data_IF_658916250687
#
_entry.id   IF_658916250687
#
_cell.length_a   1.000
_cell.length_b   1.000
_cell.length_c   1.000
_cell.angle_alpha   90.00
_cell.angle_beta   90.00
_cell.angle_gamma   90.00
#
_symmetry.space_group_name_H-M   'P 1'
#
loop_
_entity.id
_entity.type
_entity.pdbx_description
1 polymer ?
#
# COMPACT_ATOMS: atom_id res chain seq x y z
N UNK A 1 9.59 -70.15 -51.13
CA UNK A 1 8.90 -70.79 -50.54
C UNK A 1 9.16 -71.69 -49.63
N UNK A 2 8.32 -71.53 -47.88
CA UNK A 2 8.98 -72.25 -46.76
C UNK A 2 10.38 -72.43 -46.05
N UNK A 3 10.17 -71.56 -45.35
CA UNK A 3 9.53 -71.73 -43.73
C UNK A 3 10.02 -73.06 -43.27
N UNK A 4 12.07 -72.75 -42.43
CA UNK A 4 11.43 -73.64 -40.96
C UNK A 4 12.09 -72.46 -40.06
N UNK A 5 11.21 -72.93 -38.62
CA UNK A 5 11.05 -71.78 -37.70
C UNK A 5 12.67 -71.78 -36.75
N UNK A 6 13.19 -70.85 -36.39
CA UNK A 6 13.86 -70.62 -35.21
C UNK A 6 13.08 -70.52 -34.01
N UNK A 7 13.34 -71.74 -33.10
CA UNK A 7 12.84 -71.03 -31.87
C UNK A 7 13.67 -70.22 -31.01
N UNK A 8 13.26 -69.70 -30.13
CA UNK A 8 13.69 -68.97 -28.63
C UNK A 8 14.83 -69.50 -28.08
N UNK A 9 15.95 -68.78 -27.72
CA UNK A 9 16.89 -69.55 -26.74
C UNK A 9 16.98 -68.75 -25.77
N UNK A 10 16.84 -70.12 -24.06
CA UNK A 10 16.28 -69.03 -23.09
C UNK A 10 16.95 -68.43 -22.72
N UNK A 11 16.46 -67.09 -21.99
CA UNK A 11 17.45 -66.09 -20.96
C UNK A 11 17.91 -67.08 -19.87
N UNK A 12 19.19 -67.09 -19.40
CA UNK A 12 19.53 -67.11 -18.04
C UNK A 12 18.54 -66.55 -16.89
N UNK A 13 18.76 -67.33 -16.10
CA UNK A 13 18.03 -67.66 -15.01
C UNK A 13 18.39 -66.87 -13.81
N UNK A 14 17.32 -66.36 -13.24
CA UNK A 14 18.00 -65.02 -12.01
C UNK A 14 18.52 -65.91 -10.68
N UNK A 15 19.66 -65.08 -10.36
CA UNK A 15 20.63 -65.97 -9.49
C UNK A 15 19.70 -65.31 -8.14
N UNK A 16 19.87 -66.14 -7.22
CA UNK A 16 19.38 -65.89 -5.37
C UNK A 16 20.09 -64.76 -5.01
N UNK A 17 19.03 -64.47 -3.95
CA UNK A 17 19.34 -63.15 -3.33
C UNK A 17 20.06 -63.46 -2.30
N UNK A 18 21.56 -63.03 -2.34
CA UNK A 18 21.82 -63.01 -0.82
C UNK A 18 22.07 -62.76 0.43
N UNK A 19 21.93 -63.35 1.64
CA UNK A 19 21.39 -62.99 2.73
C UNK A 19 21.61 -61.45 3.13
N UNK A 20 21.26 -60.86 4.07
CA UNK A 20 21.21 -59.24 4.57
C UNK A 20 22.56 -59.39 5.25
N UNK A 21 23.72 -58.38 4.74
CA UNK A 21 24.69 -57.82 5.74
C UNK A 21 24.10 -57.61 7.17
N UNK A 22 25.08 -58.10 7.91
CA UNK A 22 24.23 -57.57 9.33
C UNK A 22 24.89 -56.20 9.45
N UNK A 23 23.54 -55.94 10.37
CA UNK A 23 23.73 -54.52 10.65
C UNK A 23 25.53 -53.71 11.12
N UNK A 24 25.92 -52.87 10.61
CA UNK A 24 26.95 -52.21 11.22
C UNK A 24 26.94 -51.77 12.86
N UNK A 25 28.29 -52.27 13.89
CA UNK A 25 28.64 -52.06 14.96
C UNK A 25 28.10 -50.65 15.06
N UNK A 26 27.15 -50.39 16.34
CA UNK A 26 26.81 -49.17 16.93
C UNK A 26 28.04 -48.46 17.92
N UNK A 27 27.91 -47.21 17.86
CA UNK A 27 29.13 -46.68 18.86
C UNK A 27 28.41 -46.48 20.10
N UNK A 28 29.21 -47.47 20.99
CA UNK A 28 29.15 -47.84 22.53
C UNK A 28 28.53 -46.29 22.90
N UNK A 29 29.54 -44.92 22.74
CA UNK A 29 29.19 -44.08 23.64
C UNK A 29 27.25 -43.46 23.16
N UNK A 30 27.44 -43.68 21.76
CA UNK A 30 26.14 -42.97 21.23
C UNK A 30 24.90 -43.97 21.70
N UNK A 31 25.28 -45.09 22.08
CA UNK A 31 24.12 -46.01 22.39
C UNK A 31 23.94 -45.91 24.03
N UNK A 32 24.87 -45.32 24.44
CA UNK A 32 24.77 -45.24 26.49
C UNK A 32 23.83 -43.30 26.41
N UNK A 33 24.59 -42.40 25.79
CA UNK A 33 23.40 -42.02 25.10
C UNK A 33 22.22 -41.08 25.31
N UNK A 34 21.66 -42.40 24.58
CA UNK A 34 20.33 -43.01 24.13
C UNK A 34 19.91 -42.20 23.08
N UNK A 35 20.39 -41.75 22.15
CA UNK A 35 20.61 -40.91 20.72
C UNK A 35 20.06 -42.10 19.43
N UNK A 36 19.21 -42.00 19.03
CA UNK A 36 19.10 -42.69 17.46
C UNK A 36 20.20 -42.98 16.86
N UNK A 37 20.60 -44.11 15.93
CA UNK A 37 21.26 -44.24 14.82
C UNK A 37 21.67 -43.35 13.87
N UNK A 38 22.36 -41.94 13.87
CA UNK A 38 22.53 -41.01 12.89
C UNK A 38 22.89 -41.56 11.78
N UNK A 39 22.90 -41.44 10.68
CA UNK A 39 23.03 -41.78 9.07
C UNK A 39 24.48 -41.63 9.05
N UNK A 40 25.03 -42.29 9.08
CA UNK A 40 26.77 -42.18 9.06
C UNK A 40 27.18 -41.57 7.94
N UNK A 41 26.42 -42.03 6.68
CA UNK A 41 26.56 -40.94 5.27
C UNK A 41 26.33 -39.88 5.23
N UNK A 42 26.73 -38.73 4.64
CA UNK A 42 26.27 -37.25 4.61
C UNK A 42 25.64 -37.15 3.46
N UNK A 43 24.67 -36.67 3.08
CA UNK A 43 23.58 -36.24 2.16
C UNK A 43 24.88 -36.16 0.83
N UNK A 44 24.35 -36.43 -0.46
CA UNK A 44 24.86 -36.63 -1.56
C UNK A 44 25.60 -35.23 -1.70
N UNK A 45 26.08 -35.44 -2.75
CA UNK A 45 26.71 -33.63 -3.21
C UNK A 45 25.55 -32.60 -3.90
N UNK A 46 24.71 -33.52 -4.42
CA UNK A 46 23.83 -33.06 -5.02
C UNK A 46 22.68 -32.27 -4.25
N UNK A 47 22.40 -33.43 -2.99
CA UNK A 47 21.52 -33.14 -1.66
C UNK A 47 22.01 -31.71 -1.21
N UNK A 48 23.70 -31.89 -0.43
CA UNK A 48 24.32 -30.26 -0.46
C UNK A 48 24.19 -29.07 -1.01
N UNK A 49 24.17 -29.33 -2.49
CA UNK A 49 23.96 -27.92 -3.16
C UNK A 49 22.79 -27.93 -2.95
N UNK A 50 21.61 -28.85 -2.72
CA UNK A 50 20.33 -28.39 -2.79
C UNK A 50 19.88 -27.73 -1.32
N UNK A 51 20.09 -28.52 -0.33
CA UNK A 51 20.00 -27.74 1.28
C UNK A 51 21.00 -26.37 0.88
N UNK A 52 22.25 -26.37 0.74
CA UNK A 52 22.78 -25.17 0.53
C UNK A 52 22.09 -23.71 -0.03
N UNK A 53 21.61 -24.14 -1.31
CA UNK A 53 20.88 -22.99 -2.29
C UNK A 53 19.53 -22.44 -1.38
N UNK A 54 18.84 -23.97 -0.83
CA UNK A 54 17.58 -23.38 -0.52
C UNK A 54 17.44 -22.45 1.07
N UNK A 55 18.34 -22.93 1.91
CA UNK A 55 18.79 -22.66 3.01
C UNK A 55 19.32 -21.09 2.74
N UNK A 56 20.15 -21.08 2.13
CA UNK A 56 20.74 -19.59 1.61
C UNK A 56 19.46 -18.71 0.94
N UNK A 57 18.60 -19.26 0.47
CA UNK A 57 18.01 -18.39 0.09
C UNK A 57 16.85 -18.16 0.88
N UNK A 58 16.05 -19.34 1.99
CA UNK A 58 15.30 -19.09 2.81
C UNK A 58 15.46 -17.85 3.97
N UNK A 59 17.06 -18.04 4.21
CA UNK A 59 17.95 -16.95 5.15
C UNK A 59 17.59 -15.45 4.65
N UNK A 60 18.00 -15.76 3.77
CA UNK A 60 17.49 -14.52 3.06
C UNK A 60 16.13 -13.85 3.02
N UNK A 61 15.42 -14.58 2.83
CA UNK A 61 14.12 -14.16 3.27
C UNK A 61 13.65 -13.55 4.39
N UNK A 62 14.01 -14.78 5.50
CA UNK A 62 14.04 -14.63 6.98
C UNK A 62 14.33 -13.03 7.38
N UNK A 63 15.75 -12.96 7.06
CA UNK A 63 16.51 -12.12 7.51
C UNK A 63 15.81 -10.46 7.02
N UNK A 64 15.39 -10.72 5.94
CA UNK A 64 14.76 -9.39 4.97
C UNK A 64 13.29 -8.89 5.52
N UNK A 65 12.75 -9.97 6.01
CA UNK A 65 11.50 -10.10 6.90
C UNK A 65 11.55 -9.50 8.36
N UNK A 66 12.88 -9.94 8.57
CA UNK A 66 13.09 -9.95 10.15
C UNK A 66 13.68 -7.96 10.14
N UNK A 67 14.74 -7.77 9.42
CA UNK A 67 15.10 -6.71 9.09
C UNK A 67 13.91 -5.26 8.94
N UNK A 68 13.21 -5.52 7.93
CA UNK A 68 12.06 -4.81 7.63
C UNK A 68 11.04 -4.82 9.02
N UNK A 69 10.50 -5.42 9.34
CA UNK A 69 10.05 -5.40 10.57
C UNK A 69 10.37 -4.74 11.90
N UNK A 70 11.93 -5.22 11.92
CA UNK A 70 12.76 -3.75 12.95
C UNK A 70 12.90 -2.29 12.39
N UNK A 71 13.06 -2.07 11.22
CA UNK A 71 12.93 -0.61 10.85
C UNK A 71 10.86 -0.46 10.88
N UNK A 72 10.35 -0.73 10.53
CA UNK A 72 8.89 -0.35 10.82
C UNK A 72 8.90 0.50 12.38
N UNK A 73 9.31 -1.12 13.37
CA UNK A 73 9.01 -1.02 14.71
C UNK A 73 10.12 0.31 15.38
N UNK A 74 11.08 0.72 14.28
CA UNK A 74 11.83 2.31 14.93
C UNK A 74 11.26 3.15 14.82
N UNK A 75 10.42 2.64 13.63
CA UNK A 75 9.97 3.84 13.50
C UNK A 75 8.11 4.53 14.05
N UNK A 76 7.47 3.61 14.24
CA UNK A 76 6.74 3.14 15.36
C UNK A 76 7.01 4.41 16.39
N UNK A 77 7.92 3.48 17.33
CA UNK A 77 8.61 3.70 18.60
C UNK A 77 9.36 5.16 18.51
N UNK A 78 9.86 6.34 17.43
CA UNK A 78 9.92 7.40 16.94
C UNK A 78 9.04 8.22 17.10
N UNK A 79 7.99 8.19 16.78
CA UNK A 79 6.43 8.59 16.39
C UNK A 79 5.62 8.22 17.69
N UNK A 80 5.49 6.95 18.45
CA UNK A 80 4.58 6.88 19.41
C UNK A 80 4.35 7.72 20.55
N UNK A 81 5.67 8.68 20.56
CA UNK A 81 5.35 9.55 22.21
C UNK A 81 4.07 10.86 21.38
N UNK A 82 4.12 10.87 20.25
CA UNK A 82 2.89 11.91 19.53
C UNK A 82 1.30 11.58 19.81
N UNK A 83 1.48 10.07 19.89
CA UNK A 83 -0.46 9.77 20.16
C UNK A 83 -0.61 9.30 22.20
N UNK A 84 0.67 9.77 22.94
CA UNK A 84 0.46 10.14 24.42
C UNK A 84 0.25 11.53 24.68
N UNK A 85 -0.07 12.71 23.70
CA UNK A 85 -0.32 13.91 23.75
C UNK A 85 -1.63 14.23 23.97
N UNK A 86 -1.55 15.06 25.27
CA UNK A 86 -3.36 15.39 25.28
C UNK A 86 -4.20 16.42 24.54
N UNK A 87 -5.09 16.26 23.87
CA UNK A 87 -5.42 17.08 23.30
C UNK A 87 -5.97 18.49 24.24
N UNK A 88 -6.26 19.76 23.75
CA UNK A 88 -6.59 21.23 24.52
C UNK A 88 -7.46 20.79 24.91
N UNK A 89 -9.08 20.45 23.76
CA UNK A 89 -10.19 20.29 24.43
C UNK A 89 -10.47 18.68 24.05
N UNK A 90 -11.65 18.58 25.22
CA UNK A 90 -12.16 17.10 25.12
C UNK A 90 -12.75 16.73 24.03
N UNK A 91 -13.45 17.90 23.16
CA UNK A 91 -14.52 18.45 21.78
C UNK A 91 -13.36 17.92 20.79
N UNK A 92 -11.74 18.31 20.72
CA UNK A 92 -11.03 18.97 19.64
C UNK A 92 -10.70 17.66 18.73
N UNK A 93 -10.91 17.14 17.53
CA UNK A 93 -10.70 16.03 16.79
C UNK A 93 -9.13 16.22 16.45
N UNK A 94 -8.57 14.81 16.83
CA UNK A 94 -7.08 14.94 16.19
C UNK A 94 -6.74 15.39 14.90
N UNK A 95 -5.77 15.48 14.83
CA UNK A 95 -4.86 16.33 13.29
C UNK A 95 -5.16 14.37 12.44
N UNK A 96 -5.99 15.03 11.34
CA UNK A 96 -6.29 14.50 9.85
C UNK A 96 -5.38 14.83 8.77
N UNK A 97 -5.01 13.65 7.86
CA UNK A 97 -4.10 13.88 6.51
C UNK A 97 -4.91 13.07 5.31
N UNK A 98 -4.83 13.49 4.49
CA UNK A 98 -5.45 12.88 3.04
C UNK A 98 -3.97 11.85 2.97
N UNK A 99 -4.64 10.40 2.17
CA UNK A 99 -3.71 9.76 1.75
C UNK A 99 -4.06 9.23 0.30
N UNK A 100 -3.54 10.03 -0.85
CA UNK A 100 -3.91 9.26 -2.42
C UNK A 100 -3.21 7.85 -2.50
N UNK A 101 -4.08 7.36 -2.91
CA UNK A 101 -3.59 5.90 -3.54
C UNK A 101 -4.32 5.67 -4.72
N UNK A 102 -3.75 5.27 -5.77
CA UNK A 102 -4.22 5.13 -6.90
C UNK A 102 -3.13 3.62 -7.51
N UNK A 103 -4.40 2.94 -7.90
CA UNK A 103 -4.08 1.84 -8.85
C UNK A 103 -2.76 2.04 -9.82
N UNK A 104 -1.38 1.15 -9.75
CA UNK A 104 -0.66 1.02 -10.23
C UNK A 104 -0.88 0.96 -12.01
N UNK A 105 0.36 1.63 -12.93
CA UNK A 105 -0.08 1.46 -14.03
C UNK A 105 0.03 -0.46 -14.52
N UNK A 106 -1.30 -0.91 -15.02
CA UNK A 106 -0.91 -2.32 -15.67
C UNK A 106 -1.19 -3.33 -14.17
N UNK A 107 -1.84 -2.86 -13.43
CA UNK A 107 -2.17 -3.66 -12.23
C UNK A 107 -3.43 -3.25 -11.23
N UNK A 108 -3.96 -3.93 -10.58
CA UNK A 108 -5.46 -2.82 -9.46
C UNK A 108 -4.60 -1.93 -8.30
N UNK A 109 -5.42 -1.81 -8.05
CA UNK A 109 -5.70 -0.80 -6.40
C UNK A 109 -5.39 -1.63 -5.22
N UNK A 110 -5.43 -3.07 -5.48
CA UNK A 110 -4.63 -4.13 -4.67
C UNK A 110 -3.83 -3.47 -3.74
N UNK A 111 -2.80 -3.64 -5.04
CA UNK A 111 -1.20 -3.00 -4.63
C UNK A 111 -1.01 -1.93 -4.11
N UNK A 112 -1.56 -1.14 -4.33
CA UNK A 112 -1.33 0.09 -3.76
C UNK A 112 -2.14 0.01 -2.15
N UNK A 113 -3.10 -0.70 -2.16
CA UNK A 113 -3.09 -1.00 -0.44
C UNK A 113 -2.69 -1.53 0.58
N UNK A 114 -2.27 -2.80 -0.48
CA UNK A 114 -0.96 -3.37 0.51
C UNK A 114 0.21 -2.77 0.65
N UNK A 115 0.43 -1.74 -0.34
CA UNK A 115 1.75 -1.38 0.32
C UNK A 115 1.54 -0.46 1.21
N UNK A 116 0.59 0.44 1.47
CA UNK A 116 -0.22 1.17 2.30
C UNK A 116 0.01 0.36 3.73
N UNK A 117 -0.75 -0.34 3.66
CA UNK A 117 -1.12 -1.47 4.61
C UNK A 117 0.35 -1.97 5.68
N UNK A 118 1.40 -2.12 4.83
CA UNK A 118 2.97 -2.61 4.79
C UNK A 118 3.59 -1.64 5.25
N UNK A 119 3.77 -0.80 4.98
CA UNK A 119 4.94 0.43 4.83
C UNK A 119 3.92 1.61 5.21
N UNK A 120 3.17 1.97 5.61
CA UNK A 120 2.60 3.39 5.74
C UNK A 120 1.80 3.74 7.11
N UNK A 121 0.58 2.33 7.05
CA UNK A 121 -0.27 2.25 8.36
C UNK A 121 0.19 2.16 9.58
N UNK A 122 1.23 1.60 9.71
CA UNK A 122 2.01 0.76 10.87
C UNK A 122 2.39 2.31 11.83
N UNK A 123 2.99 2.78 11.16
CA UNK A 123 3.41 4.44 11.53
C UNK A 123 2.60 5.53 11.81
N UNK A 124 2.01 5.67 10.99
CA UNK A 124 0.75 6.66 10.86
C UNK A 124 0.19 5.59 12.54
N UNK A 125 -0.56 4.43 12.41
CA UNK A 125 -1.22 4.06 13.97
C UNK A 125 -0.68 4.14 14.44
N UNK A 126 0.85 4.41 15.06
CA UNK A 126 1.49 4.70 15.77
C UNK A 126 1.50 6.38 16.51
N UNK A 127 1.09 6.67 15.64
CA UNK A 127 1.27 8.37 15.46
C UNK A 127 -0.15 8.92 16.26
N UNK A 128 -1.33 7.84 16.56
CA UNK A 128 -2.37 8.56 17.05
C UNK A 128 -3.26 9.73 16.16
N UNK A 129 -2.70 9.94 14.83
CA UNK A 129 -3.16 10.45 13.71
C UNK A 129 -4.01 9.99 13.13
N UNK A 130 -5.75 10.83 12.68
CA UNK A 130 -6.33 10.46 11.67
C UNK A 130 -5.86 10.42 10.37
N UNK A 131 -6.27 9.60 9.36
CA UNK A 131 -6.55 9.31 7.71
C UNK A 131 -7.29 9.27 6.91
N UNK A 132 -7.55 10.28 5.87
CA UNK A 132 -8.63 10.29 4.93
C UNK A 132 -8.38 9.46 3.42
N UNK A 133 -8.83 8.15 3.16
CA UNK A 133 -8.59 8.30 1.56
C UNK A 133 -9.03 8.73 0.39
N UNK A 134 -8.34 8.76 -0.41
CA UNK A 134 -9.00 8.91 -1.95
C UNK A 134 -8.35 8.37 -2.93
N UNK A 135 -8.81 7.21 -2.95
CA UNK A 135 -8.48 6.25 -4.19
C UNK A 135 -8.95 5.94 -5.12
N UNK A 136 -8.01 6.04 -6.31
CA UNK A 136 -7.90 5.91 -7.56
C UNK A 136 -7.88 4.93 -8.23
N UNK A 137 -8.64 4.47 -8.83
CA UNK A 137 -9.25 2.74 -9.95
C UNK A 137 -8.72 3.26 -10.90
N UNK A 138 -8.82 4.06 -11.92
CA UNK A 138 -8.41 4.78 -13.52
C UNK A 138 -7.85 5.99 -13.18
N UNK A 139 -6.82 6.08 -13.77
CA UNK A 139 -6.55 7.38 -14.35
C UNK A 139 -7.20 8.44 -14.30
N UNK A 140 -6.67 9.33 -13.65
CA UNK A 140 -7.08 11.02 -13.39
C UNK A 140 -8.43 10.93 -12.22
N UNK A 141 -8.70 9.93 -11.38
CA UNK A 141 -9.67 9.52 -10.57
C UNK A 141 -9.04 10.83 -9.30
N UNK A 142 -7.68 10.20 -9.26
CA UNK A 142 -6.70 11.48 -8.26
C UNK A 142 -6.89 12.60 -8.67
N UNK A 143 -6.61 13.26 -9.74
CA UNK A 143 -6.60 14.64 -10.36
C UNK A 143 -8.54 15.34 -10.05
N UNK A 144 -9.19 14.53 -10.46
CA UNK A 144 -10.50 14.82 -10.20
C UNK A 144 -10.71 15.10 -8.75
N UNK A 145 -10.32 14.83 -7.67
CA UNK A 145 -10.67 14.38 -6.32
C UNK A 145 -10.22 15.30 -6.01
N UNK A 146 -8.58 15.78 -6.19
CA UNK A 146 -7.86 16.86 -5.73
C UNK A 146 -8.58 18.67 -6.50
N UNK A 147 -8.92 18.21 -7.42
CA UNK A 147 -9.16 19.78 -8.14
C UNK A 147 -10.73 19.55 -7.93
N UNK A 148 -11.66 19.27 -7.42
CA UNK A 148 -13.08 18.97 -6.67
C UNK A 148 -12.65 19.51 -5.06
N UNK A 149 -11.97 18.90 -5.05
CA UNK A 149 -11.54 19.53 -3.02
C UNK A 149 -11.01 21.28 -2.93
N UNK A 150 -10.19 21.36 -3.76
CA UNK A 150 -9.86 22.81 -4.01
C UNK A 150 -10.91 23.49 -4.37
N UNK A 151 -11.73 23.27 -5.59
CA UNK A 151 -13.25 23.75 -6.34
C UNK A 151 -14.10 24.11 -4.94
N UNK A 152 -14.30 23.46 -4.24
CA UNK A 152 -14.88 23.45 -3.00
C UNK A 152 -15.08 24.31 -1.88
N UNK A 153 -13.37 24.51 -1.76
CA UNK A 153 -12.80 25.09 -0.89
C UNK A 153 -12.86 26.59 -1.39
N UNK A 154 -12.84 26.54 -2.88
CA UNK A 154 -13.11 28.15 -3.71
C UNK A 154 -14.51 28.88 -3.65
N UNK A 155 -15.70 27.66 -3.55
CA UNK A 155 -16.62 27.95 -3.97
C UNK A 155 -17.89 29.16 -3.12
N UNK A 156 -17.32 28.48 -1.88
CA UNK A 156 -18.05 29.79 -0.78
C UNK A 156 -17.67 31.28 -1.07
N UNK A 157 -15.58 31.16 -1.27
CA UNK A 157 -15.63 32.51 -0.97
C UNK A 157 -15.77 33.30 -2.73
N UNK A 158 -15.99 33.15 -3.08
CA UNK A 158 -16.22 33.47 -4.59
C UNK A 158 -18.24 33.79 -4.63
N UNK A 159 -18.80 33.85 -3.50
CA UNK A 159 -20.43 33.45 -3.30
C UNK A 159 -21.12 32.89 -4.23
N UNK A 160 -20.47 31.99 -4.88
CA UNK A 160 -21.68 30.89 -5.42
C UNK A 160 -22.31 29.77 -4.71
N UNK A 161 -22.45 30.06 -3.31
CA UNK A 161 -23.33 29.41 -2.45
C UNK A 161 -24.29 28.22 -3.15
N UNK A 162 -25.19 28.73 -4.44
CA UNK A 162 -26.24 27.28 -4.89
C UNK A 162 -25.41 26.15 -5.14
N UNK A 163 -24.42 26.30 -5.91
CA UNK A 163 -23.89 25.60 -6.40
C UNK A 163 -22.88 24.45 -5.96
N UNK A 164 -22.82 24.49 -4.45
CA UNK A 164 -21.93 23.02 -3.98
C UNK A 164 -22.72 21.97 -3.62
N UNK A 165 -22.52 20.92 -4.08
CA UNK A 165 -22.92 19.69 -3.76
C UNK A 165 -22.26 19.43 -2.88
N UNK A 166 -22.99 19.20 -2.12
CA UNK A 166 -23.20 18.86 -0.66
C UNK A 166 -22.58 17.20 -0.76
N UNK A 167 -21.20 16.99 -0.63
CA UNK A 167 -20.64 15.74 0.10
C UNK A 167 -20.55 15.24 0.91
N UNK A 168 -20.55 13.96 1.20
CA UNK A 168 -20.92 13.80 2.87
C UNK A 168 -19.95 13.90 3.70
N UNK A 169 -18.75 14.25 3.25
CA UNK A 169 -17.55 15.30 4.54
C UNK A 169 -18.39 16.66 4.35
N UNK A 170 -18.50 17.04 3.47
CA UNK A 170 -19.39 18.78 3.83
C UNK A 170 -20.17 18.72 4.57
N UNK A 171 -21.48 18.01 4.26
CA UNK A 171 -22.37 17.57 5.56
C UNK A 171 -22.00 17.31 6.94
N UNK A 172 -21.16 16.48 7.03
CA UNK A 172 -20.64 16.33 8.59
C UNK A 172 -19.88 17.73 9.36
N UNK A 173 -19.00 18.38 8.33
CA UNK A 173 -18.20 19.44 8.74
C UNK A 173 -19.46 20.76 8.97
N UNK A 174 -20.67 20.48 8.27
CA UNK A 174 -21.41 21.71 8.58
C UNK A 174 -22.16 21.44 10.01
N UNK A 175 -22.15 19.52 10.23
CA UNK A 175 -22.88 19.55 11.58
C UNK A 175 -21.90 20.06 12.60
N UNK A 176 -20.70 19.71 12.16
CA UNK A 176 -19.95 20.21 13.40
C UNK A 176 -19.65 21.68 13.44
N UNK A 177 -19.59 22.37 12.64
CA UNK A 177 -19.59 23.65 12.61
C UNK A 177 -21.32 24.17 13.79
N UNK A 178 -22.10 23.62 13.89
CA UNK A 178 -23.48 23.46 14.18
C UNK A 178 -23.45 23.21 15.64
N UNK A 179 -22.45 22.50 15.75
CA UNK A 179 -22.19 21.46 17.64
C UNK A 179 -20.90 22.11 17.61
N UNK A 180 -20.70 23.22 17.58
CA UNK A 180 -19.32 23.93 18.04
C UNK A 180 -18.27 23.31 18.02
N UNK A 181 -18.19 22.47 17.18
CA UNK A 181 -16.76 21.09 17.58
C UNK A 181 -15.60 22.00 16.43
N UNK A 182 -14.61 22.70 17.79
CA UNK A 182 -13.72 23.27 16.84
C UNK A 182 -13.08 22.43 15.91
N UNK A 183 -12.60 22.91 14.79
CA UNK A 183 -11.76 21.75 13.71
C UNK A 183 -10.08 21.74 14.38
N UNK A 184 -9.58 20.61 13.70
CA UNK A 184 -8.30 20.22 14.11
C UNK A 184 -7.48 21.33 13.99
N UNK A 185 -6.65 21.72 15.39
CA UNK A 185 -5.47 22.93 15.19
C UNK A 185 -4.17 22.07 14.71
N UNK A 186 -3.65 22.74 13.66
CA UNK A 186 -2.49 22.39 13.21
C UNK A 186 -1.59 22.41 11.68
N UNK A 187 -0.66 22.02 11.28
CA UNK A 187 -0.19 21.40 9.83
C UNK A 187 -1.13 20.61 9.11
N UNK A 188 -2.04 20.54 8.28
CA UNK A 188 -2.72 19.37 7.40
C UNK A 188 -1.70 19.20 6.73
N UNK A 189 -1.82 17.77 6.28
CA UNK A 189 -0.93 17.35 4.60
C UNK A 189 -1.68 16.29 4.01
N UNK A 190 -0.68 15.99 3.26
CA UNK A 190 -0.86 14.88 1.69
C UNK A 190 -0.01 13.97 1.86
N UNK A 191 -0.08 12.38 1.76
CA UNK A 191 0.60 11.57 1.52
C UNK A 191 0.50 11.01 0.30
N UNK A 192 1.23 10.79 -0.89
CA UNK A 192 0.68 11.14 -1.98
C UNK A 192 2.19 9.59 -2.48
N UNK A 193 1.11 8.27 -2.57
CA UNK A 193 1.98 6.71 -2.93
C UNK A 193 1.99 7.11 -4.58
N UNK A 194 3.70 6.89 -4.79
CA UNK A 194 4.10 6.58 -5.82
C UNK A 194 4.13 7.70 -6.98
N UNK A 195 4.30 7.75 -8.19
CA UNK A 195 4.83 8.93 -9.32
C UNK A 195 4.02 8.76 -10.22
N UNK A 196 3.07 8.02 -10.16
CA UNK A 196 1.72 8.40 -11.03
C UNK A 196 0.75 9.02 -10.46
N UNK A 197 0.63 8.65 -9.39
CA UNK A 197 -0.44 9.48 -8.62
C UNK A 197 0.16 10.47 -7.72
N UNK A 198 1.29 10.83 -8.05
CA UNK A 198 1.74 12.28 -7.95
C UNK A 198 1.59 13.38 -8.57
N UNK A 199 2.01 12.47 -10.34
CA UNK A 199 1.87 13.67 -11.54
C UNK A 199 0.52 14.05 -11.44
N UNK A 200 -0.69 13.10 -11.30
CA UNK A 200 -2.18 13.58 -10.96
C UNK A 200 -2.44 14.35 -9.62
N UNK A 201 -1.83 14.12 -8.60
CA UNK A 201 -2.31 15.04 -7.37
C UNK A 201 -1.58 16.60 -7.86
N UNK A 202 -0.40 16.56 -8.63
CA UNK A 202 -0.13 18.09 -9.07
C UNK A 202 -0.77 18.45 -10.08
N UNK A 203 -1.12 17.70 -10.85
CA UNK A 203 -2.39 18.19 -11.70
C UNK A 203 -3.55 18.37 -11.48
N UNK A 204 -3.77 17.78 -10.54
CA UNK A 204 -5.28 18.07 -9.87
C UNK A 204 -5.10 19.57 -9.08
N UNK A 205 -4.49 20.01 -8.26
CA UNK A 205 -3.62 21.01 -7.62
C UNK A 205 -3.93 22.14 -8.70
N UNK A 206 -3.22 22.06 -9.66
CA UNK A 206 -3.36 22.76 -10.58
C UNK A 206 -4.17 23.14 -11.60
N UNK A 207 -5.49 22.51 -11.92
CA UNK A 207 -6.48 21.97 -12.21
C UNK A 207 -7.68 22.83 -11.27
N UNK A 208 -7.18 22.59 -9.76
CA UNK A 208 -8.27 23.05 -9.03
C UNK A 208 -8.01 24.74 -9.05
N UNK A 209 -6.93 25.49 -8.82
CA UNK A 209 -6.54 26.84 -8.86
C UNK A 209 -6.45 27.42 -9.23
N UNK A 210 -5.88 27.16 -10.89
CA UNK A 210 -5.82 27.72 -12.30
C UNK A 210 -7.20 27.57 -13.17
N UNK A 211 -7.86 26.49 -12.85
CA UNK A 211 -8.68 26.22 -13.47
C UNK A 211 -10.31 27.00 -13.46
N UNK A 212 -11.32 27.07 -14.49
CA UNK A 212 -12.40 27.72 -13.57
C UNK A 212 -13.28 26.59 -12.69
N UNK A 213 -14.31 27.44 -12.23
CA UNK A 213 -15.29 26.46 -11.18
C UNK A 213 -16.22 25.79 -12.33
N UNK A 214 -16.66 26.19 -12.97
CA UNK A 214 -17.31 25.71 -14.10
C UNK A 214 -17.14 24.57 -14.68
N UNK A 215 -18.03 23.00 -14.93
CA UNK A 215 -17.47 22.12 -15.42
C UNK A 215 -17.56 22.89 -17.55
N UNK A 216 -16.35 22.43 -17.81
CA UNK A 216 -16.50 22.95 -19.42
C UNK A 216 -17.67 22.31 -19.92
N UNK A 217 -18.22 22.67 -20.92
CA UNK A 217 -19.60 22.36 -21.94
C UNK A 217 -19.24 20.72 -22.49
N UNK A 218 -19.77 20.04 -21.69
CA UNK A 218 -19.39 18.29 -22.20
C UNK A 218 -20.13 18.58 -23.54
N UNK A 219 -19.34 18.31 -24.51
CA UNK A 219 -19.86 18.11 -26.09
C UNK A 219 -21.72 17.45 -26.32
N UNK A 220 -22.41 17.82 -26.57
CA UNK A 220 -24.06 17.19 -26.15
C UNK A 220 -23.97 15.64 -26.86
N UNK A 221 -24.41 15.01 -25.82
CA UNK A 221 -24.63 13.69 -26.08
C UNK A 221 -25.95 14.04 -25.65
N UNK A 222 -27.41 13.09 -26.21
CA UNK A 222 -28.75 13.06 -26.16
C UNK A 222 -28.96 12.67 -25.08
N UNK A 223 -29.95 13.81 -24.41
CA UNK A 223 -30.40 13.36 -23.37
C UNK A 223 -31.33 12.36 -23.55
N UNK A 224 -31.46 11.48 -22.15
CA UNK A 224 -32.27 10.26 -22.59
C UNK A 224 -33.45 10.72 -21.54
N UNK A 225 -34.44 11.50 -22.19
CA UNK A 225 -35.82 11.65 -22.09
C UNK A 225 -36.32 11.29 -20.61
N UNK A 226 -36.66 11.47 -19.58
CA UNK A 226 -37.28 11.35 -18.41
C UNK A 226 -38.88 10.65 -18.66
N UNK A 227 -38.87 9.49 -18.11
CA UNK A 227 -40.60 9.37 -18.09
C UNK A 227 -40.82 9.02 -16.04
N UNK A 228 -41.39 10.17 -16.05
CA UNK A 228 -41.88 10.42 -14.33
C UNK A 228 -42.86 9.55 -14.40
N UNK A 229 -43.42 8.81 -13.14
CA UNK A 229 -44.26 8.64 -12.13
C UNK A 229 -44.15 8.09 -11.18
N UNK A 230 -44.06 8.64 -9.48
CA UNK A 230 -44.59 8.48 -8.28
C UNK A 230 -44.23 7.02 -7.88
N UNK A 231 -43.99 7.38 -6.40
CA UNK A 231 -44.25 6.40 -5.29
C UNK A 231 -45.23 7.69 -4.50
N UNK A 232 -46.18 6.00 -3.94
CA UNK A 232 -46.33 6.28 -2.48
C UNK A 232 -46.37 4.79 -1.46
N UNK A 233 -45.33 5.09 -0.49
CA UNK A 233 -45.69 4.21 0.67
C UNK A 233 -46.21 3.15 1.55
N UNK A 234 -46.39 2.00 1.62
CA UNK A 234 -47.00 2.26 3.25
C UNK A 234 -46.23 0.26 3.51
N UNK A 235 -46.41 -0.15 4.61
CA UNK A 235 -45.92 -1.21 5.45
C UNK A 235 -46.36 -2.26 5.99
N UNK A 236 -45.89 -3.10 6.32
CA UNK A 236 -45.67 -4.27 7.16
C UNK A 236 -46.84 -5.56 7.16
N UNK A 237 -46.51 -6.73 6.95
CA UNK A 237 -47.23 -7.60 8.14
C UNK A 237 -47.56 -9.19 6.92
N UNK A 238 -46.14 -9.95 7.73
CA UNK A 238 -46.32 -11.51 8.43
C UNK A 238 -47.04 -12.63 7.05
N UNK A 239 -46.86 -13.66 7.00
CA UNK A 239 -47.20 -14.97 7.82
C UNK A 239 -47.61 -16.43 6.88
N UNK A 240 -46.93 -17.11 6.32
CA UNK A 240 -47.13 -18.84 6.27
C UNK A 240 -47.51 -19.69 4.68
N UNK A 241 -46.27 -20.20 5.25
CA UNK A 241 -46.34 -21.58 4.22
C UNK A 241 -47.29 -22.03 2.91
N UNK A 242 -46.29 -22.65 1.97
CA UNK A 242 -46.25 -24.10 1.79
C UNK A 242 -45.19 -24.61 0.77
N UNK A 243 -44.67 -25.80 1.14
CA UNK A 243 -43.74 -26.33 0.54
C UNK A 243 -44.42 -26.97 -0.96
N UNK A 244 -43.64 -26.98 -1.99
CA UNK A 244 -43.18 -28.09 -2.65
C UNK A 244 -42.24 -27.56 -4.40
N UNK A 245 -41.36 -29.05 -4.46
CA UNK A 245 -40.22 -29.03 -5.41
C UNK A 245 -41.12 -28.76 -6.70
N UNK A 246 -40.35 -28.25 -7.60
CA UNK A 246 -39.38 -28.75 -8.76
C UNK A 246 -38.31 -27.88 -9.76
N UNK A 247 -37.57 -28.79 -10.28
CA UNK A 247 -36.28 -28.43 -10.76
C UNK A 247 -36.29 -27.80 -12.16
N UNK A 248 -35.55 -26.76 -12.07
CA UNK A 248 -35.00 -26.45 -13.66
C UNK A 248 -33.53 -25.41 -13.28
N UNK A 249 -32.62 -25.61 -13.18
CA UNK A 249 -31.15 -24.62 -14.34
C UNK A 249 -31.26 -23.28 -13.90
N UNK A 250 -30.82 -22.62 -13.19
CA UNK A 250 -30.32 -21.53 -12.90
C UNK A 250 -29.25 -21.04 -13.26
N UNK A 251 -28.90 -20.49 -14.55
CA UNK A 251 -28.32 -19.57 -14.84
C UNK A 251 -27.97 -18.48 -13.65
N UNK A 252 -26.90 -18.78 -13.20
CA UNK A 252 -26.30 -17.53 -12.28
C UNK A 252 -26.05 -15.82 -13.35
N UNK A 253 -27.39 -15.19 -13.57
CA UNK A 253 -26.96 -14.18 -13.78
C UNK A 253 -26.28 -13.31 -12.61
N UNK A 254 -25.00 -13.39 -12.54
CA UNK A 254 -24.23 -12.21 -11.38
C UNK A 254 -24.56 -10.83 -11.38
N UNK A 255 -25.31 -9.99 -10.26
CA UNK A 255 -25.73 -8.78 -10.64
C UNK A 255 -25.27 -7.95 -11.03
N UNK A 256 -25.18 -7.34 -12.20
CA UNK A 256 -23.99 -6.27 -12.77
C UNK A 256 -24.06 -5.20 -11.72
N UNK A 257 -22.78 -5.12 -11.49
CA UNK A 257 -23.11 -4.41 -10.58
C UNK A 257 -22.87 -2.74 -10.92
N UNK A 258 -23.50 -1.54 -10.11
CA UNK A 258 -23.58 -0.54 -11.11
C UNK A 258 -22.25 -0.07 -11.09
N UNK A 259 -22.61 0.27 -12.85
CA UNK A 259 -21.65 0.94 -13.63
C UNK A 259 -21.36 2.58 -12.97
N UNK A 260 -19.60 2.64 -12.92
CA UNK A 260 -19.09 3.91 -11.94
C UNK A 260 -19.68 5.24 -13.00
N UNK A 261 -19.97 6.09 -12.45
CA UNK A 261 -20.05 7.27 -12.38
C UNK A 261 -18.73 7.49 -13.58
N UNK A 262 -19.20 8.35 -14.74
CA UNK A 262 -18.25 8.68 -15.84
C UNK A 262 -17.15 9.67 -14.82
N UNK A 263 -16.07 9.47 -15.01
CA UNK A 263 -15.17 10.15 -14.94
C UNK A 263 -14.93 11.76 -15.00
N UNK A 264 -15.46 12.82 -14.36
CA UNK A 264 -15.50 14.47 -14.97
C UNK A 264 -14.21 14.66 -15.98
N UNK A 265 -14.27 15.44 -17.41
CA UNK A 265 -13.55 15.84 -17.59
C UNK A 265 -12.63 17.14 -17.45
N UNK A 266 -11.69 17.39 -17.33
CA UNK A 266 -10.69 18.02 -17.20
C UNK A 266 -11.22 19.83 -17.47
N UNK A 267 -10.75 20.43 -16.58
CA UNK A 267 -11.44 21.74 -16.65
C UNK A 267 -10.91 22.92 -17.03
N UNK A 268 -9.20 22.52 -17.56
CA UNK A 268 -8.12 22.63 -17.84
C UNK A 268 -7.06 22.09 -18.40
N UNK A 269 -6.08 22.85 -19.39
CA UNK A 269 -5.26 21.75 -20.13
C UNK A 269 -3.52 22.53 -19.32
N UNK A 270 -2.51 21.61 -19.54
CA UNK A 270 -1.17 22.42 -18.93
C UNK A 270 -1.13 23.05 -20.17
N UNK A 271 -1.48 23.92 -21.52
CA UNK A 271 -1.48 24.60 -22.36
C UNK A 271 -1.67 25.31 -22.02
N UNK A 272 -2.93 25.67 -20.95
CA UNK A 272 -3.76 26.81 -20.59
C UNK A 272 -3.07 27.43 -19.50
N UNK A 273 -1.93 27.31 -18.74
CA UNK A 273 -1.35 27.57 -17.58
C UNK A 273 -1.10 29.06 -17.72
N UNK A 274 -0.43 29.02 -18.59
CA UNK A 274 0.18 30.20 -19.40
C UNK A 274 -0.62 31.90 -19.31
N UNK A 275 -2.20 31.35 -19.60
CA UNK A 275 -3.33 32.22 -19.85
C UNK A 275 -4.30 32.14 -18.71
N UNK A 276 -4.16 30.95 -17.42
CA UNK A 276 -4.88 30.81 -16.53
C UNK A 276 -4.22 32.16 -14.99
N UNK A 277 -5.39 32.58 -14.69
CA UNK A 277 -5.50 33.57 -13.46
C UNK A 277 -5.47 32.79 -12.41
N UNK A 278 -4.40 33.15 -11.55
CA UNK A 278 -4.29 32.71 -10.16
C UNK A 278 -5.47 33.18 -8.91
N UNK A 279 -6.36 32.91 -8.66
CA UNK A 279 -7.60 33.62 -7.36
C UNK A 279 -6.36 34.36 -6.52
N UNK A 280 -6.69 35.71 -6.27
CA UNK A 280 -6.14 36.82 -4.71
C UNK A 280 -5.88 36.12 -3.72
N UNK A 281 -7.02 35.37 -3.60
CA UNK A 281 -7.05 34.72 -1.97
C UNK A 281 -6.79 33.29 -1.89
N UNK A 282 -5.54 32.78 -2.96
CA UNK A 282 -5.19 31.87 -2.75
C UNK A 282 -4.25 31.39 -1.96
N UNK A 283 -4.15 30.38 -0.80
CA UNK A 283 -3.19 30.50 0.49
C UNK A 283 -1.80 30.89 0.03
N UNK A 284 -0.67 31.46 0.44
CA UNK A 284 0.50 31.87 0.50
C UNK A 284 1.28 30.40 0.29
N UNK A 285 0.51 29.60 1.47
CA UNK A 285 1.05 28.34 1.16
C UNK A 285 0.47 27.18 1.33
N UNK A 286 0.53 26.44 0.30
CA UNK A 286 -0.33 25.36 0.35
C UNK A 286 0.29 23.91 1.39
N UNK A 287 -0.74 22.99 1.92
CA UNK A 287 -0.75 22.08 2.95
C UNK A 287 0.53 21.45 2.62
N UNK A 288 1.01 21.07 2.84
CA UNK A 288 2.69 20.30 2.87
C UNK A 288 2.12 18.87 2.34
N UNK A 289 2.72 18.29 1.07
CA UNK A 289 2.98 16.99 0.79
C UNK A 289 3.95 16.53 0.53
N UNK A 290 4.02 14.99 0.94
CA UNK A 290 4.97 14.10 0.92
C UNK A 290 4.97 12.96 -0.33
N UNK A 291 5.86 12.80 -1.51
CA UNK A 291 5.52 11.69 -2.18
C UNK A 291 6.55 10.64 -1.97
N UNK A 292 5.71 9.22 -1.64
CA UNK A 292 6.39 8.25 -1.28
C UNK A 292 6.45 7.23 -2.51
N UNK A 293 7.91 6.77 -2.33
CA UNK A 293 7.68 5.94 -3.16
C UNK A 293 7.20 4.56 -3.18
N UNK A 294 6.60 3.81 -4.69
CA UNK A 294 5.87 2.91 -5.03
C UNK A 294 6.60 1.97 -6.03
N UNK A 295 7.45 0.80 -5.45
CA UNK A 295 7.95 0.57 -6.60
C UNK A 295 6.99 -0.71 -7.02
N UNK A 296 6.32 -0.66 -7.92
CA UNK A 296 5.97 -1.41 -8.96
C UNK A 296 6.24 -1.83 -10.21
N UNK A 297 6.53 -2.94 -10.42
CA UNK A 297 7.11 -3.29 -12.17
C UNK A 297 6.34 -4.57 -12.33
N UNK A 298 6.37 -5.01 -13.35
CA UNK A 298 5.46 -6.40 -14.23
C UNK A 298 6.21 -6.88 -14.93
N UNK A 299 5.44 -8.24 -15.48
CA UNK A 299 6.44 -8.82 -16.28
C UNK A 299 7.31 -9.86 -15.60
N UNK A 300 7.01 -11.18 -16.42
CA UNK A 300 8.30 -12.25 -16.37
C UNK A 300 9.72 -12.12 -16.24
N UNK A 301 9.90 -11.36 -17.27
CA UNK A 301 11.19 -10.34 -17.96
C UNK A 301 12.13 -10.10 -16.92
N UNK A 302 11.23 -9.34 -16.01
CA UNK A 302 11.79 -9.12 -14.85
C UNK A 302 11.70 -9.17 -13.51
N UNK A 303 11.49 -10.54 -13.48
CA UNK A 303 11.71 -11.43 -12.55
C UNK A 303 12.95 -11.45 -11.27
N UNK A 304 14.49 -10.85 -11.67
CA UNK A 304 14.94 -10.94 -11.22
C UNK A 304 15.62 -9.80 -10.77
N UNK A 305 14.97 -9.06 -11.04
CA UNK A 305 14.75 -7.18 -10.28
C UNK A 305 14.14 -7.37 -9.31
N UNK A 306 12.74 -7.97 -9.50
CA UNK A 306 11.79 -7.72 -8.69
C UNK A 306 12.19 -9.27 -7.36
N UNK A 307 12.80 -9.76 -7.71
CA UNK A 307 13.75 -10.41 -6.58
C UNK A 307 14.61 -10.00 -5.96
N UNK A 308 15.51 -8.94 -6.42
CA UNK A 308 16.62 -8.09 -5.80
C UNK A 308 16.19 -7.18 -4.99
N UNK A 309 15.01 -6.38 -5.35
CA UNK A 309 13.49 -5.76 -4.41
C UNK A 309 13.29 -6.33 -3.50
N UNK A 310 12.25 -7.45 -3.71
CA UNK A 310 11.94 -8.20 -2.51
C UNK A 310 13.20 -8.82 -2.07
N UNK A 311 14.29 -8.96 -1.97
CA UNK A 311 15.09 -8.77 -0.98
C UNK A 311 15.87 -7.76 -0.42
N UNK A 312 15.17 -6.55 -0.39
CA UNK A 312 15.73 -5.29 -0.21
C UNK A 312 14.42 -4.99 0.40
N UNK A 313 13.52 -5.05 0.59
CA UNK A 313 12.59 -4.47 1.43
C UNK A 313 12.61 -3.29 2.33
N UNK A 314 13.46 -4.09 3.46
CA UNK A 314 14.34 -3.47 4.55
C UNK A 314 14.56 -2.08 4.35
N UNK A 315 15.19 -1.69 3.40
CA UNK A 315 15.51 -0.47 2.68
C UNK A 315 14.24 0.64 2.47
N UNK A 316 13.53 0.11 1.69
CA UNK A 316 12.14 0.87 1.11
C UNK A 316 11.57 1.00 2.23
N UNK A 317 11.33 -0.20 3.52
CA UNK A 317 10.67 0.55 4.99
C UNK A 317 11.63 1.12 6.21
N UNK A 318 12.86 1.50 6.26
CA UNK A 318 13.18 2.28 6.36
C UNK A 318 12.88 4.11 5.84
N UNK A 319 12.88 3.91 4.56
CA UNK A 319 12.71 4.76 3.85
C UNK A 319 11.67 5.91 3.68
N UNK A 320 10.41 5.06 3.32
CA UNK A 320 9.06 5.60 3.59
C UNK A 320 9.16 5.46 5.36
N UNK A 321 9.16 4.53 6.37
CA UNK A 321 9.04 4.94 7.66
C UNK A 321 9.68 6.33 7.91
N UNK A 322 11.09 6.55 7.80
CA UNK A 322 11.64 7.96 7.83
C UNK A 322 10.74 9.46 7.45
N UNK A 323 9.91 9.25 5.95
CA UNK A 323 9.18 10.20 5.19
C UNK A 323 7.70 10.51 5.98
N UNK A 324 7.26 9.09 6.47
CA UNK A 324 5.29 9.13 7.33
C UNK A 324 6.30 10.21 8.39
N UNK A 325 7.46 9.44 9.21
CA UNK A 325 7.72 9.82 10.50
C UNK A 325 7.52 11.08 10.26
N UNK A 326 8.18 12.24 9.38
CA UNK A 326 8.64 13.54 9.34
C UNK A 326 7.32 14.24 9.26
N UNK A 327 6.15 13.38 8.23
CA UNK A 327 4.78 13.69 8.00
C UNK A 327 4.15 13.61 9.53
N UNK A 328 4.30 12.72 10.58
CA UNK A 328 4.03 12.66 11.57
C UNK A 328 4.50 14.05 12.33
N UNK A 329 5.87 14.16 12.72
CA UNK A 329 6.04 15.52 13.39
C UNK A 329 5.62 17.15 13.20
N UNK A 330 5.33 17.00 11.82
CA UNK A 330 4.49 18.07 10.87
C UNK A 330 5.80 18.91 10.65
N UNK A 331 6.69 18.67 10.35
CA UNK A 331 8.15 19.35 10.09
C UNK A 331 7.92 19.68 8.36
N UNK A 332 7.38 21.09 7.81
CA UNK A 332 7.24 21.55 6.66
C UNK A 332 8.45 22.22 6.27
N UNK A 333 8.64 22.14 5.13
CA UNK A 333 9.55 23.64 4.40
C UNK A 333 9.67 23.50 3.10
N UNK A 334 10.27 24.40 2.08
CA UNK A 334 10.15 24.73 0.66
C UNK A 334 10.77 23.28 -0.13
N UNK A 335 10.26 23.43 -1.41
CA UNK A 335 10.34 22.08 -1.69
C UNK A 335 12.16 23.10 -2.96
N UNK A 336 13.13 22.33 -2.72
CA UNK A 336 14.37 22.61 -3.88
C UNK A 336 14.42 22.26 -5.39
N UNK A 337 13.27 22.99 -5.73
CA UNK A 337 13.20 22.66 -7.27
C UNK A 337 12.75 21.18 -7.48
N UNK A 338 12.37 20.09 -6.82
CA UNK A 338 12.55 18.57 -7.02
C UNK A 338 11.37 17.87 -7.80
N UNK A 339 10.33 19.11 -7.27
CA UNK A 339 9.05 18.45 -7.60
C UNK A 339 8.61 17.77 -8.74
N UNK A 340 9.54 18.38 -9.46
CA UNK A 340 9.58 17.36 -11.18
C UNK A 340 10.17 16.39 -11.24
N UNK A 341 10.85 16.53 -10.55
CA UNK A 341 11.78 14.73 -10.74
C UNK A 341 11.70 13.89 -9.63
N UNK A 342 10.87 14.16 -8.71
CA UNK A 342 11.10 13.17 -7.46
C UNK A 342 10.23 11.99 -7.77
N UNK A 343 10.98 10.80 -7.80
CA UNK A 343 10.00 9.33 -7.74
C UNK A 343 10.26 9.46 -9.22
N UNK A 344 10.56 9.86 -10.40
CA UNK A 344 11.21 9.73 -11.82
C UNK A 344 11.62 8.39 -12.56
N UNK A 345 12.24 7.94 -11.79
CA UNK A 345 12.83 6.71 -12.13
C UNK A 345 11.73 5.54 -11.67
N UNK A 346 10.88 5.97 -10.93
CA UNK A 346 9.65 4.53 -11.36
C UNK A 346 8.84 4.74 -12.41
N UNK A 347 9.02 5.83 -13.38
CA UNK A 347 8.17 5.67 -14.74
C UNK A 347 9.01 4.72 -15.43
N UNK A 348 10.08 4.30 -15.34
CA UNK A 348 10.88 3.06 -15.86
C UNK A 348 10.37 1.75 -15.61
N UNK A 349 9.48 1.53 -14.71
CA UNK A 349 8.87 0.13 -14.34
C UNK A 349 7.21 -0.57 -14.58
N UNK A 350 6.99 1.24 -15.50
CA UNK A 350 5.51 1.05 -15.81
C UNK A 350 5.82 0.46 -17.22
N UNK A 351 4.74 -0.56 -17.55
CA UNK A 351 4.31 -1.48 -18.52
C UNK A 351 4.47 -0.27 -20.07
N UNK A 352 4.70 -0.96 -21.18
CA UNK A 352 4.46 -0.13 -22.14
C UNK A 352 3.50 0.22 -22.64
N UNK A 353 2.16 -0.43 -22.66
CA UNK A 353 1.16 0.02 -22.66
C UNK A 353 0.43 1.49 -22.28
N UNK A 354 1.52 2.13 -21.05
CA UNK A 354 1.20 3.22 -20.79
C UNK A 354 1.58 4.41 -21.68
N UNK A 355 2.55 3.67 -22.57
CA UNK A 355 3.05 5.14 -23.25
C UNK A 355 2.23 4.86 -24.68
N UNK A 356 2.18 3.65 -24.97
CA UNK A 356 1.07 3.43 -26.30
C UNK A 356 -0.38 4.52 -26.29
N UNK A 357 -0.43 4.98 -27.24
CA UNK A 357 -1.72 5.87 -27.90
C UNK A 357 -2.72 4.44 -27.96
N UNK A 358 -3.30 3.62 -27.23
CA UNK A 358 -4.74 3.06 -27.85
C UNK A 358 -5.54 3.82 -28.02
N UNK A 359 -5.91 3.99 -29.59
CA UNK A 359 -7.25 4.21 -30.14
C UNK A 359 -8.29 3.66 -29.47
N UNK A 360 -9.06 4.05 -28.80
CA UNK A 360 -9.95 3.89 -28.08
C UNK A 360 -11.00 3.32 -29.27
N UNK A 361 -10.56 1.43 -29.70
CA UNK A 361 -11.60 1.27 -30.54
C UNK A 361 -12.50 0.64 -29.67
N UNK A 362 -13.43 1.12 -29.22
CA UNK A 362 -14.49 -0.06 -28.73
C UNK A 362 -14.96 -1.11 -29.95
N UNK A 363 -14.15 -2.11 -29.85
CA UNK A 363 -14.99 -3.69 -30.35
C UNK A 363 -16.01 -3.75 -29.63
N UNK A 364 -17.18 -3.60 -29.74
CA UNK A 364 -18.55 -4.57 -29.02
C UNK A 364 -18.51 -5.56 -30.30
N UNK A 365 -18.26 -7.18 -29.50
CA UNK A 365 -18.79 -8.02 -29.92
C UNK A 365 -20.58 -8.39 -30.55
N UNK A 366 -21.05 -7.00 -31.20
CA UNK A 366 -21.98 -6.67 -32.11
C UNK A 366 -21.83 -6.15 -33.18
N UNK A 367 -21.27 -6.49 -34.02
CA UNK A 367 -21.50 -6.02 -35.15
C UNK A 367 -22.35 -4.58 -35.26
N UNK A 368 -22.48 -3.69 -34.51
CA UNK A 368 -22.56 -2.74 -34.76
C UNK A 368 -22.22 -1.18 -34.14
N UNK A 369 -21.45 -0.64 -35.14
CA UNK A 369 -20.65 0.56 -34.32
C UNK A 369 -21.47 1.88 -34.37
N UNK A 370 -21.88 1.76 -32.87
CA UNK A 370 -22.40 2.98 -32.48
C UNK A 370 -21.32 3.58 -31.82
N UNK A 371 -20.54 4.37 -32.43
CA UNK A 371 -19.23 5.58 -31.77
C UNK A 371 -20.39 6.44 -30.60
N UNK A 372 -20.00 5.75 -29.55
CA UNK A 372 -19.77 6.94 -28.80
C UNK A 372 -18.88 7.41 -27.97
N UNK A 373 -18.42 8.39 -28.38
CA UNK A 373 -17.03 9.40 -28.41
C UNK A 373 -17.00 9.95 -27.27
N UNK A 374 -16.98 9.42 -25.81
CA UNK A 374 -16.70 9.88 -24.78
C UNK A 374 -15.56 11.18 -24.60
N UNK A 375 -15.72 11.92 -24.20
CA UNK A 375 -14.48 13.05 -23.84
C UNK A 375 -13.58 12.19 -23.90
N UNK A 376 -12.23 12.37 -24.52
CA UNK A 376 -10.59 11.41 -24.43
C UNK A 376 -10.54 11.89 -23.31
N UNK A 377 -10.27 10.73 -22.28
CA UNK A 377 -9.80 10.56 -21.46
C UNK A 377 -8.23 11.13 -21.05
N UNK A 378 -7.99 12.32 -20.17
CA UNK A 378 -6.78 12.58 -20.67
C UNK A 378 -5.45 11.61 -19.92
N UNK A 379 -4.45 11.31 -20.57
CA UNK A 379 -3.27 10.45 -20.35
C UNK A 379 -1.99 11.57 -19.68
N UNK A 380 -2.98 11.47 -18.46
CA UNK A 380 -1.76 11.91 -16.99
C UNK A 380 -0.42 11.37 -17.08
N UNK A 381 -0.11 10.05 -17.38
CA UNK A 381 0.48 9.35 -16.49
C UNK A 381 2.15 9.48 -18.12
N UNK A 382 1.43 9.29 -18.99
CA UNK A 382 2.37 9.29 -20.25
C UNK A 382 3.05 10.47 -20.43
N UNK A 383 2.27 11.72 -20.02
CA UNK A 383 2.49 12.99 -20.47
C UNK A 383 3.67 13.49 -19.42
N UNK A 384 5.02 14.51 -19.77
CA UNK A 384 5.41 15.25 -19.16
C UNK A 384 5.10 15.82 -17.84
N UNK A 385 5.24 16.41 -16.97
CA UNK A 385 4.46 16.66 -15.36
C UNK A 385 5.34 18.16 -15.65
N UNK A 386 4.07 19.18 -16.06
CA UNK A 386 4.63 20.54 -16.14
C UNK A 386 3.76 21.05 -14.89
N UNK A 387 4.99 22.36 -14.07
CA UNK A 387 4.48 23.09 -12.88
C UNK A 387 4.32 24.70 -13.38
N UNK A 388 3.04 25.08 -12.92
CA UNK A 388 3.05 26.49 -13.21
C UNK A 388 3.80 26.98 -11.66
N UNK A 389 4.81 28.09 -12.08
CA UNK A 389 5.91 28.33 -11.26
C UNK A 389 4.75 29.41 -9.71
N UNK A 390 3.72 30.07 -9.93
CA UNK A 390 2.95 30.24 -8.83
C UNK A 390 1.98 29.09 -8.02
N UNK A 391 1.88 28.16 -8.65
CA UNK A 391 1.48 26.96 -7.44
C UNK A 391 3.00 26.34 -7.16
N UNK A 392 3.77 26.26 -7.60
CA UNK A 392 5.03 24.90 -6.95
C UNK A 392 5.93 26.05 -6.34
N UNK A 393 5.62 27.68 -5.97
CA UNK A 393 6.60 28.27 -5.36
C UNK A 393 5.49 28.19 -3.56
N UNK A 394 4.12 27.79 -3.44
CA UNK A 394 3.54 27.47 -2.81
C UNK A 394 3.64 26.28 -2.20
N UNK A 395 3.67 25.27 -2.18
CA UNK A 395 3.79 24.06 -2.37
C UNK A 395 4.82 24.12 -1.20
N UNK A 396 4.87 22.90 -0.47
CA UNK A 396 5.64 22.47 0.66
C UNK A 396 5.07 21.16 0.82
N UNK A 397 7.04 20.75 1.11
CA UNK A 397 6.98 19.28 1.76
C UNK A 397 7.26 18.97 3.20
N UNK A 398 6.80 17.56 3.53
CA UNK A 398 7.12 17.42 4.57
C UNK A 398 8.68 17.01 5.04
N UNK A 399 9.47 17.30 5.95
CA UNK A 399 11.11 17.37 6.07
C UNK A 399 11.18 16.94 7.48
N UNK A 400 11.89 15.84 7.68
CA UNK A 400 12.68 15.53 8.74
C UNK A 400 13.62 16.41 9.68
N UNK A 401 13.70 16.87 11.04
CA UNK A 401 14.64 17.38 11.64
C UNK A 401 15.87 16.59 11.81
N UNK A 402 17.41 17.15 11.43
CA UNK A 402 18.42 16.33 11.80
C UNK A 402 18.25 16.10 13.11
N UNK A 403 17.76 16.80 13.83
CA UNK A 403 17.49 16.03 15.68
C UNK A 403 17.00 14.89 15.57
N UNK A 404 15.70 14.71 15.30
CA UNK A 404 14.71 13.86 15.34
C UNK A 404 14.83 12.51 14.56
N UNK A 405 16.06 13.09 13.13
CA UNK A 405 16.65 12.25 12.79
C UNK A 405 17.87 10.80 13.51
N UNK A 406 18.84 12.36 14.04
CA UNK A 406 19.58 11.26 15.35
C UNK A 406 18.51 10.63 16.74
N UNK A 407 17.47 11.12 16.78
CA UNK A 407 17.09 10.17 17.93
C UNK A 407 16.36 9.00 17.68
N UNK A 408 15.63 9.01 15.92
CA UNK A 408 15.49 7.92 15.63
C UNK A 408 16.50 7.15 15.06
N UNK A 409 17.61 7.34 15.32
CA UNK A 409 18.74 6.87 15.01
C UNK A 409 19.28 5.98 16.30
N UNK A 410 19.13 6.81 17.17
CA UNK A 410 19.39 5.85 19.13
C UNK A 410 18.52 5.14 19.42
N UNK A 411 16.89 4.75 18.56
CA UNK A 411 16.60 3.57 18.99
C UNK A 411 16.90 2.31 18.70
N UNK A 412 17.21 1.45 19.77
CA UNK A 412 17.36 -0.01 19.68
C UNK A 412 16.13 -0.60 19.60
N UNK A 413 15.73 -1.04 18.87
CA UNK A 413 14.53 -2.01 18.69
C UNK A 413 14.66 -3.48 19.16
N UNK A 414 14.10 -3.42 20.59
CA UNK A 414 14.55 -5.22 21.12
C UNK A 414 14.07 -6.35 20.08
N UNK A 415 15.00 -7.53 20.16
CA UNK A 415 14.39 -8.35 19.13
C UNK A 415 13.25 -9.43 19.61
N UNK A 416 12.38 -9.27 20.83
CA UNK A 416 11.49 -9.66 20.66
C UNK A 416 10.55 -8.76 20.43
N UNK A 417 10.61 -7.50 19.98
CA UNK A 417 9.06 -6.95 19.18
C UNK A 417 9.57 -7.26 18.06
N UNK A 418 11.02 -7.71 17.63
CA UNK A 418 10.71 -7.94 15.62
C UNK A 418 10.37 -9.51 15.59
N UNK A 419 10.67 -10.27 16.62
CA UNK A 419 10.30 -11.86 16.54
C UNK A 419 8.94 -12.71 16.04
N UNK A 420 7.78 -11.56 16.52
CA UNK A 420 6.48 -11.68 17.41
C UNK A 420 6.89 -13.10 17.75
N UNK A 421 5.19 -12.74 18.49
CA UNK A 421 4.80 -13.78 20.32
C UNK A 421 4.80 -15.29 19.94
N UNK A 422 5.47 -16.05 18.56
CA UNK A 422 5.51 -17.13 19.02
C UNK A 422 7.44 -17.79 19.07
N UNK A 423 7.92 -17.46 18.24
CA UNK A 423 9.70 -16.96 18.08
C UNK A 423 10.46 -16.72 19.69
N UNK A 424 9.76 -15.19 19.82
CA UNK A 424 9.86 -14.13 20.98
C UNK A 424 9.63 -15.38 22.06
N UNK A 425 8.37 -15.97 22.65
CA UNK A 425 8.50 -17.18 23.51
C UNK A 425 9.03 -17.93 24.06
N UNK A 426 9.28 -18.52 22.49
CA UNK A 426 10.77 -19.70 22.42
C UNK A 426 11.89 -19.59 22.78
N UNK A 427 12.50 -18.28 22.15
CA UNK A 427 13.65 -17.53 22.94
C UNK A 427 13.65 -17.00 24.51
N UNK A 428 12.40 -16.75 24.98
CA UNK A 428 12.43 -16.02 26.22
C UNK A 428 12.28 -17.45 27.38
N UNK A 429 11.66 -18.69 26.64
CA UNK A 429 11.87 -20.11 27.14
C UNK A 429 13.04 -20.62 27.07
N UNK A 430 13.85 -20.42 26.14
CA UNK A 430 14.96 -21.02 25.76
C UNK A 430 16.49 -19.73 26.58
N UNK A 431 16.16 -18.33 26.87
CA UNK A 431 17.26 -17.63 27.72
C UNK A 431 16.44 -17.93 29.55
N UNK A 432 15.57 -18.26 29.94
CA UNK A 432 14.93 -18.71 30.98
C UNK A 432 15.52 -20.50 31.50
N UNK A 433 15.35 -21.64 30.53
CA UNK A 433 15.79 -22.79 30.61
C UNK A 433 17.59 -22.03 31.24
N UNK A 434 17.98 -21.45 30.08
CA UNK A 434 19.46 -21.15 30.51
C UNK A 434 19.92 -20.19 31.62
N UNK A 435 19.25 -19.53 32.10
CA UNK A 435 19.14 -19.28 33.07
C UNK A 435 18.82 -19.96 34.49
N UNK A 436 18.47 -20.61 34.26
CA UNK A 436 17.80 -21.67 35.60
C UNK A 436 18.94 -22.94 35.69
N UNK A 437 19.70 -22.73 34.57
CA UNK A 437 21.14 -23.57 34.74
C UNK A 437 22.59 -22.77 35.28
N UNK A 438 22.31 -21.70 34.95
CA UNK A 438 23.10 -20.85 36.03
C UNK A 438 22.68 -20.99 37.30
N UNK A 439 23.57 -21.28 38.08
CA UNK A 439 23.79 -21.38 39.36
C UNK A 439 23.57 -19.70 39.76
N UNK A 440 22.59 -19.92 40.87
CA UNK A 440 21.92 -18.52 41.30
C UNK A 440 22.72 -18.83 42.82
N UNK A 441 23.54 -18.05 42.86
CA UNK A 441 24.73 -18.15 44.17
C UNK A 441 23.52 -18.30 45.38
N UNK A 442 23.88 -19.34 45.92
CA UNK A 442 23.70 -19.75 47.08
C UNK A 442 23.81 -18.80 48.66
N UNK A 443 23.98 -17.45 48.39
CA UNK A 443 23.96 -16.64 49.71
C UNK A 443 22.87 -16.47 50.28
N UNK A 444 22.35 -15.69 51.56
CA UNK A 444 21.45 -14.65 51.77
C UNK A 444 21.76 -13.73 51.05
N UNK A 445 20.56 -12.98 50.58
CA UNK A 445 20.97 -11.41 49.79
C UNK A 445 21.43 -10.81 50.72
N UNK A 446 22.58 -10.50 51.67
CA UNK A 446 22.95 -9.37 52.27
C UNK A 446 23.05 -8.42 51.04
N UNK A 447 22.23 -7.31 51.49
CA UNK A 447 22.46 -6.26 50.61
C UNK A 447 23.99 -5.54 51.06
N UNK A 448 24.50 -4.93 49.92
CA UNK A 448 25.94 -4.04 50.33
C UNK A 448 25.95 -3.44 51.60
N UNK A 449 26.70 -3.45 52.48
CA UNK A 449 26.98 -2.70 54.01
C UNK A 449 28.08 -2.07 53.65
N UNK A 450 28.75 -1.53 52.46
CA UNK A 450 29.63 -0.56 52.19
C UNK A 450 29.48 0.93 51.99
N UNK A 451 27.86 1.37 51.59
CA UNK A 451 27.88 2.76 52.41
C UNK A 451 27.30 3.43 53.73
N UNK A 452 28.64 3.37 54.11
CA UNK A 452 28.96 3.84 55.92
C UNK A 452 30.54 3.31 56.24
N UNK A 453 30.86 5.18 55.22
CA UNK A 453 31.89 5.83 55.70
C UNK A 453 32.55 6.99 54.65
#
# INVERSE_FOLDING_TARGET
>A
MGADAGGPEPKPTKGDPSPPKPAPARNPALRMLGLPRLPRKLPSRNWLIFWAVSGSLASAIIYDRREKKRATAKWRTAVEPLSRQPLNSASQLPRKITVYLEAPPGDGLRAAQDHFIEYVKPVLAASGLDWEFVQGRQQGDVRAAVAAKVRRDRMPRENRRQDVVETDDGVVDAVREKMGVPPYEGVGGDIVIGRHTWKEYVRGLHEGWLGPLDPPPVPASPEKVDATATTPSSTTAEGATSEDENDNKKKEEKPEKPSRPPQPPPHNTPDDYSSAVMPAYAPVEFAPSTALPFPHRLGMRHTFVRLARFLNRRKLADDIGRQVAAVCWASAGEWNEEQQTILAHEENDWPKSVWEEKKEVAEDDDGKSNKVEGPAKERIWAKPMVLDARVAERMRRFHIRPEDDLRAASIVVPEEAVEGWIKGSLRGLCRWAMSSFESKPRGPNVGDLDDGE
#
